data_IF_572959693667
#
_entry.id   IF_572959693667
#
_cell.length_a   1.000
_cell.length_b   1.000
_cell.length_c   1.000
_cell.angle_alpha   90.00
_cell.angle_beta   90.00
_cell.angle_gamma   90.00
#
_symmetry.space_group_name_H-M   'P 1'
#
loop_
_entity.id
_entity.type
_entity.pdbx_description
1 polymer ?
#
# COMPACT_ATOMS: atom_id res chain seq x y z
N UNK A 1 -3.71 -15.98 0.50
CA UNK A 1 -4.22 -16.32 -0.84
C UNK A 1 -3.13 -17.20 -1.73
N UNK A 2 -2.16 -16.64 -2.01
CA UNK A 2 -1.45 -17.29 -3.29
C UNK A 2 -0.68 -19.05 -1.98
N UNK A 3 -0.23 -18.92 -1.10
CA UNK A 3 0.21 -20.27 -0.49
C UNK A 3 -0.68 -20.84 -0.05
N UNK A 4 -2.32 -20.48 0.59
CA UNK A 4 -3.31 -21.64 0.29
C UNK A 4 -3.68 -21.97 -0.67
N UNK A 5 -3.12 -21.54 -2.27
CA UNK A 5 -3.73 -22.06 -3.35
C UNK A 5 -2.68 -23.35 -3.48
N UNK A 6 -1.34 -22.91 -3.33
CA UNK A 6 -0.30 -24.02 -3.46
C UNK A 6 -0.32 -25.41 -2.91
N UNK A 7 -0.51 -25.04 -1.56
CA UNK A 7 -0.64 -26.43 -0.56
C UNK A 7 -1.97 -26.88 -0.90
N UNK A 8 -2.87 -26.57 -1.74
CA UNK A 8 -3.68 -27.43 -2.17
C UNK A 8 -3.78 -27.67 -3.57
N UNK A 9 -2.67 -27.47 -3.67
CA UNK A 9 -2.18 -28.23 -5.45
C UNK A 9 -3.02 -27.83 -6.31
N UNK A 10 -3.14 -26.28 -6.39
CA UNK A 10 -4.05 -25.75 -7.60
C UNK A 10 -3.25 -25.02 -8.23
N UNK A 11 -1.95 -24.59 -7.41
CA UNK A 11 -1.32 -24.05 -8.52
C UNK A 11 0.36 -24.07 -8.34
N UNK A 12 1.10 -23.86 -9.13
CA UNK A 12 2.48 -24.04 -8.97
C UNK A 12 2.68 -23.48 -7.52
N UNK A 13 4.96 -23.07 -7.14
CA UNK A 13 4.86 -22.58 -6.07
C UNK A 13 4.77 -20.87 -6.62
N UNK A 14 4.52 -20.31 -5.95
CA UNK A 14 4.41 -18.81 -5.90
C UNK A 14 5.38 -17.92 -5.50
N UNK A 15 6.95 -18.34 -5.00
CA UNK A 15 7.71 -17.43 -4.87
C UNK A 15 8.78 -18.04 -5.86
N UNK A 16 8.64 -17.22 -7.20
CA UNK A 16 9.21 -17.51 -8.55
C UNK A 16 9.63 -16.86 -9.62
N UNK A 17 10.79 -16.03 -9.93
CA UNK A 17 10.71 -15.41 -10.95
C UNK A 17 11.09 -15.86 -12.52
N UNK A 18 10.57 -17.27 -12.15
CA UNK A 18 10.94 -17.69 -13.82
C UNK A 18 9.71 -17.66 -14.41
N UNK A 19 9.26 -17.34 -15.64
CA UNK A 19 8.35 -17.26 -16.48
C UNK A 19 8.45 -18.78 -17.82
N UNK A 20 9.06 -19.25 -17.22
CA UNK A 20 9.54 -20.71 -18.13
C UNK A 20 8.38 -21.41 -17.13
N UNK A 21 7.48 -22.28 -18.50
CA UNK A 21 6.64 -23.49 -18.68
C UNK A 21 6.75 -24.78 -19.25
N UNK A 22 6.61 -26.05 -18.40
CA UNK A 22 6.58 -27.08 -18.42
C UNK A 22 6.39 -27.94 -20.02
N UNK A 23 6.55 -28.01 -20.62
CA UNK A 23 6.16 -28.68 -21.99
C UNK A 23 5.24 -29.30 -22.27
N UNK A 24 4.65 -30.05 -20.82
CA UNK A 24 3.56 -30.69 -20.64
C UNK A 24 2.49 -29.81 -20.42
N UNK A 25 2.87 -28.85 -19.60
CA UNK A 25 1.68 -28.14 -18.98
C UNK A 25 1.19 -26.88 -20.34
N UNK A 26 2.25 -26.75 -21.66
CA UNK A 26 2.49 -25.73 -22.64
C UNK A 26 1.11 -27.11 -23.33
N UNK A 27 1.53 -28.22 -23.57
CA UNK A 27 0.43 -28.96 -24.36
C UNK A 27 -0.81 -29.30 -24.04
N UNK A 28 -0.65 -29.42 -22.83
CA UNK A 28 -2.57 -29.14 -22.00
C UNK A 28 -2.80 -28.06 -22.36
N UNK A 29 -2.11 -27.14 -22.02
CA UNK A 29 -2.98 -25.71 -22.39
C UNK A 29 -3.30 -25.42 -23.74
N UNK A 30 -2.64 -25.53 -24.67
CA UNK A 30 -2.69 -25.53 -25.99
C UNK A 30 -4.04 -26.40 -26.52
N UNK A 31 -4.04 -27.61 -25.86
CA UNK A 31 -4.89 -28.51 -26.32
C UNK A 31 -6.63 -27.64 -25.57
N UNK A 32 -6.60 -27.32 -24.29
CA UNK A 32 -7.44 -27.11 -23.89
C UNK A 32 -8.16 -25.68 -24.96
N UNK A 33 -7.57 -24.61 -24.69
CA UNK A 33 -7.65 -23.66 -25.61
C UNK A 33 -8.06 -23.99 -27.26
N UNK A 34 -7.42 -25.19 -27.77
CA UNK A 34 -8.07 -25.34 -28.84
C UNK A 34 -9.34 -26.14 -28.78
N UNK A 35 -9.77 -26.62 -28.27
CA UNK A 35 -10.93 -27.56 -27.52
C UNK A 35 -12.35 -26.05 -27.36
N UNK A 36 -11.97 -25.36 -26.78
CA UNK A 36 -12.49 -24.71 -26.16
C UNK A 36 -12.63 -23.15 -26.97
N UNK A 37 -12.04 -22.50 -27.98
CA UNK A 37 -11.82 -21.21 -28.58
C UNK A 37 -11.88 -21.85 -30.47
N UNK A 38 -11.20 -22.96 -30.78
CA UNK A 38 -10.85 -23.41 -31.42
C UNK A 38 -9.64 -23.53 -31.79
N UNK A 39 -9.02 -23.76 -33.33
CA UNK A 39 -8.10 -23.47 -34.07
C UNK A 39 -6.79 -22.13 -33.97
N UNK A 40 -7.82 -21.26 -34.64
CA UNK A 40 -7.45 -19.76 -34.67
C UNK A 40 -7.18 -19.09 -33.46
N UNK A 41 -7.46 -19.25 -32.27
CA UNK A 41 -6.84 -18.64 -30.98
C UNK A 41 -5.57 -19.78 -30.16
N UNK A 42 -5.06 -20.71 -31.15
CA UNK A 42 -3.68 -21.49 -30.65
C UNK A 42 -2.67 -20.85 -31.83
N UNK A 43 -1.82 -20.03 -31.20
CA UNK A 43 -0.69 -19.95 -32.31
C UNK A 43 0.15 -21.02 -32.73
N UNK A 44 0.69 -20.81 -33.68
CA UNK A 44 1.17 -21.97 -34.53
C UNK A 44 2.52 -22.66 -33.59
N UNK A 45 3.06 -21.72 -33.36
CA UNK A 45 3.98 -22.28 -32.31
C UNK A 45 4.02 -22.14 -30.93
N UNK A 46 4.10 -22.79 -29.79
CA UNK A 46 4.16 -22.68 -28.22
C UNK A 46 5.17 -21.01 -28.50
N UNK A 47 4.21 -20.38 -26.91
CA UNK A 47 4.89 -18.93 -26.55
C UNK A 47 5.83 -19.57 -25.84
N UNK A 48 7.04 -18.83 -25.90
CA UNK A 48 8.46 -19.13 -24.98
C UNK A 48 8.61 -17.85 -24.40
N UNK A 49 8.44 -17.54 -23.02
CA UNK A 49 8.92 -16.54 -22.47
C UNK A 49 10.25 -16.03 -21.56
N UNK A 50 10.77 -15.37 -22.28
CA UNK A 50 12.61 -14.88 -21.47
C UNK A 50 12.33 -14.56 -19.99
N UNK A 51 13.44 -14.90 -18.80
CA UNK A 51 13.53 -14.72 -17.93
C UNK A 51 14.21 -13.12 -17.54
N UNK A 52 13.82 -12.26 -16.90
CA UNK A 52 14.86 -10.92 -16.35
C UNK A 52 15.68 -11.17 -15.82
N UNK A 53 15.89 -11.97 -14.90
CA UNK A 53 16.85 -12.33 -14.22
C UNK A 53 18.28 -13.24 -14.59
N UNK A 54 19.26 -12.87 -14.26
CA UNK A 54 20.77 -13.30 -14.88
C UNK A 54 20.74 -14.75 -14.18
N UNK A 55 19.99 -14.77 -13.10
CA UNK A 55 20.23 -15.94 -11.78
C UNK A 55 18.58 -16.37 -11.05
N UNK A 56 17.78 -16.00 -12.67
CA UNK A 56 16.06 -16.80 -12.18
C UNK A 56 16.77 -18.48 -11.62
N UNK A 57 16.29 -18.63 -10.79
CA UNK A 57 16.43 -19.90 -10.66
C UNK A 57 15.84 -20.69 -11.94
N UNK A 58 16.45 -22.16 -13.09
CA UNK A 58 16.31 -22.12 -14.24
C UNK A 58 15.83 -23.46 -13.84
N UNK A 59 15.39 -24.14 -12.52
CA UNK A 59 14.95 -24.99 -12.47
C UNK A 59 13.10 -25.15 -11.30
N UNK A 60 13.21 -23.42 -11.33
CA UNK A 60 11.58 -23.03 -11.28
C UNK A 60 10.85 -22.85 -12.27
N UNK A 61 9.23 -23.21 -12.17
CA UNK A 61 8.63 -22.82 -13.17
C UNK A 61 7.74 -21.71 -12.83
N UNK A 62 7.04 -21.18 -13.85
CA UNK A 62 6.46 -20.07 -13.69
C UNK A 62 4.73 -20.13 -12.24
N UNK A 63 4.76 -18.74 -11.89
CA UNK A 63 2.84 -19.23 -11.28
C UNK A 63 1.89 -19.77 -12.57
N UNK A 64 1.34 -21.06 -12.02
CA UNK A 64 0.59 -21.19 -13.08
C UNK A 64 -0.60 -22.35 -12.50
N UNK A 65 -1.40 -22.52 -12.96
CA UNK A 65 -2.45 -23.34 -12.16
C UNK A 65 -2.03 -25.07 -12.75
N UNK A 66 -2.28 -25.89 -12.22
CA UNK A 66 -1.77 -27.12 -12.12
C UNK A 66 -2.70 -28.37 -12.72
N UNK A 67 -3.67 -27.74 -13.21
CA UNK A 67 -4.55 -28.35 -13.86
C UNK A 67 -5.47 -27.26 -14.74
N UNK A 68 -5.71 -27.78 -16.28
CA UNK A 68 -6.37 -26.49 -17.58
C UNK A 68 -7.74 -26.83 -17.30
N UNK A 69 -8.32 -27.83 -16.85
CA UNK A 69 -9.07 -28.45 -16.90
C UNK A 69 -10.02 -28.08 -15.46
N UNK A 70 -9.41 -27.42 -14.55
CA UNK A 70 -9.74 -27.11 -12.96
C UNK A 70 -10.97 -25.25 -13.28
N UNK A 71 -11.21 -25.58 -14.33
CA UNK A 71 -12.23 -23.27 -14.15
C UNK A 71 -12.85 -22.82 -12.87
N UNK A 72 -12.10 -21.72 -12.82
CA UNK A 72 -13.07 -20.78 -11.45
C UNK A 72 -14.18 -20.40 -11.22
N UNK A 73 -15.00 -21.69 -11.80
CA UNK A 73 -16.78 -21.87 -12.00
C UNK A 73 -17.01 -23.18 -10.73
N UNK A 74 -15.09 -23.93 -11.25
CA UNK A 74 -15.78 -25.58 -10.63
C UNK A 74 -16.07 -25.55 -9.13
N UNK A 75 -16.99 -26.37 -8.51
CA UNK A 75 -17.08 -26.52 -7.02
C UNK A 75 -15.87 -26.53 -6.07
N UNK A 76 -15.20 -26.88 -7.03
CA UNK A 76 -13.58 -27.32 -5.69
C UNK A 76 -12.81 -25.60 -6.08
N UNK A 77 -13.05 -24.62 -7.09
CA UNK A 77 -12.68 -23.45 -6.36
C UNK A 77 -13.79 -22.36 -5.79
N UNK A 78 -14.86 -22.61 -5.87
CA UNK A 78 -16.08 -21.88 -5.42
C UNK A 78 -16.00 -21.96 -4.10
N UNK A 79 -15.91 -23.38 -3.77
CA UNK A 79 -15.57 -23.43 -1.70
C UNK A 79 -14.58 -22.80 -1.43
N UNK A 80 -13.63 -22.51 -1.62
CA UNK A 80 -12.04 -21.53 -1.23
C UNK A 80 -12.72 -20.35 -0.55
N UNK A 81 -11.70 -19.75 -0.06
CA UNK A 81 -11.58 -18.25 0.38
C UNK A 81 -12.05 -17.06 -0.88
N UNK A 82 -12.78 -16.04 -0.28
CA UNK A 82 -13.08 -14.87 -1.67
C UNK A 82 -11.38 -14.60 -1.88
N UNK A 83 -10.73 -14.37 -1.99
CA UNK A 83 -9.82 -13.93 -1.86
C UNK A 83 -8.73 -15.13 -2.88
N UNK A 84 -8.77 -16.22 -2.27
CA UNK A 84 -8.54 -17.27 -3.14
C UNK A 84 -9.11 -17.55 -4.43
N UNK A 85 -10.38 -17.34 -4.12
CA UNK A 85 -10.75 -17.64 -5.64
C UNK A 85 -10.40 -16.61 -6.92
N UNK A 86 -10.27 -14.85 -5.99
CA UNK A 86 -10.27 -14.12 -6.69
C UNK A 86 -8.32 -14.21 -7.07
N UNK A 87 -7.21 -14.53 -6.31
CA UNK A 87 -6.18 -14.97 -6.84
C UNK A 87 -5.87 -16.12 -8.09
N UNK A 88 -7.05 -17.26 -7.94
CA UNK A 88 -6.77 -18.16 -8.69
C UNK A 88 -7.44 -18.20 -9.98
N UNK A 89 -8.55 -17.16 -10.43
CA UNK A 89 -8.67 -16.81 -11.57
C UNK A 89 -8.26 -16.24 -12.28
N UNK A 90 -7.72 -15.10 -11.41
CA UNK A 90 -6.51 -14.06 -11.89
C UNK A 90 -4.93 -15.28 -12.70
N UNK A 91 -4.64 -16.55 -11.80
CA UNK A 91 -3.87 -17.15 -12.13
C UNK A 91 -4.30 -18.10 -13.20
N UNK A 92 -5.31 -18.49 -13.10
CA UNK A 92 -5.80 -19.32 -14.29
C UNK A 92 -5.86 -18.75 -15.96
N UNK A 93 -6.71 -17.46 -15.43
CA UNK A 93 -6.79 -16.24 -16.57
C UNK A 93 -5.10 -16.19 -17.90
N UNK A 94 -4.21 -15.78 -16.63
CA UNK A 94 -2.92 -15.45 -17.36
C UNK A 94 -2.00 -16.56 -17.54
N UNK A 95 -2.43 -17.95 -16.99
CA UNK A 95 -1.68 -18.80 -17.21
C UNK A 95 -2.56 -19.45 -18.81
N UNK A 96 -3.03 -19.26 -19.33
CA UNK A 96 -4.29 -19.55 -20.52
C UNK A 96 -3.42 -18.56 -21.47
N UNK A 97 -3.88 -17.12 -21.42
CA UNK A 97 -3.59 -15.95 -22.26
C UNK A 97 -2.30 -15.98 -22.77
N UNK A 98 -1.55 -16.55 -21.86
CA UNK A 98 0.10 -16.61 -22.44
C UNK A 98 0.29 -17.41 -23.85
N UNK A 99 -0.74 -18.52 -23.84
CA UNK A 99 -0.16 -19.82 -24.33
C UNK A 99 -1.84 -19.10 -25.70
N UNK A 100 -2.27 -18.11 -25.81
CA UNK A 100 -3.48 -17.93 -27.10
C UNK A 100 -3.05 -16.45 -27.39
N UNK A 101 -3.60 -16.70 -29.41
CA UNK A 101 -3.31 -15.88 -30.05
C UNK A 101 -3.34 -14.38 -29.59
N UNK A 102 -2.54 -13.62 -30.38
CA UNK A 102 -3.17 -12.16 -29.44
C UNK A 102 -3.79 -11.50 -30.08
N UNK A 103 -4.58 -10.76 -30.14
CA UNK A 103 -5.61 -9.86 -30.47
C UNK A 103 -5.13 -8.98 -31.49
N UNK A 104 -6.56 -8.80 -32.43
CA UNK A 104 -6.01 -8.04 -33.87
C UNK A 104 -7.19 -6.69 -33.75
N UNK A 105 -6.78 -5.41 -33.92
CA UNK A 105 -7.29 -4.72 -33.99
C UNK A 105 -7.20 -3.93 -35.11
N UNK A 106 -8.02 -3.47 -35.98
CA UNK A 106 -8.16 -2.17 -37.30
C UNK A 106 -8.13 -0.94 -36.21
N UNK A 107 -6.79 -0.34 -36.43
CA UNK A 107 -7.07 1.61 -35.81
C UNK A 107 -7.37 2.32 -36.87
N UNK A 108 -8.00 3.21 -36.77
CA UNK A 108 -8.54 4.63 -37.72
C UNK A 108 -7.94 5.82 -36.58
N UNK A 109 -7.54 6.51 -37.44
CA UNK A 109 -6.92 7.98 -37.14
C UNK A 109 -7.58 9.16 -38.35
N UNK A 110 -8.23 9.87 -37.49
CA UNK A 110 -9.11 10.83 -38.62
C UNK A 110 -8.28 12.53 -38.41
N UNK A 111 -7.97 13.05 -39.35
CA UNK A 111 -7.41 14.39 -38.91
C UNK A 111 -8.23 15.47 -40.10
N UNK A 112 -9.12 15.78 -38.64
CA UNK A 112 -10.00 17.28 -39.42
C UNK A 112 -9.53 18.42 -39.54
N UNK A 113 -9.23 19.26 -40.65
CA UNK A 113 -8.41 20.60 -41.13
C UNK A 113 -9.70 21.45 -41.29
N UNK A 114 -9.64 22.37 -40.31
CA UNK A 114 -10.99 23.58 -40.14
C UNK A 114 -10.26 24.57 -41.49
N UNK A 115 -11.35 25.65 -41.48
CA UNK A 115 -11.14 26.51 -42.73
C UNK A 115 -9.92 27.60 -41.94
N UNK A 116 -9.62 27.61 -41.05
CA UNK A 116 -8.71 28.54 -40.21
C UNK A 116 -7.27 27.23 -40.28
N UNK A 117 -6.98 26.58 -40.62
CA UNK A 117 -5.60 25.98 -40.61
C UNK A 117 -5.59 25.29 -39.18
N UNK A 118 -6.75 25.16 -37.98
CA UNK A 118 -6.31 23.80 -36.98
C UNK A 118 -6.25 22.57 -37.74
N UNK A 119 -5.79 21.66 -37.13
CA UNK A 119 -6.20 20.27 -37.16
C UNK A 119 -6.92 19.73 -35.72
N UNK A 120 -7.76 18.62 -35.73
CA UNK A 120 -7.99 18.00 -34.63
C UNK A 120 -7.81 16.52 -34.96
N UNK A 121 -7.26 15.67 -34.41
CA UNK A 121 -7.58 14.08 -34.35
C UNK A 121 -8.03 13.72 -33.52
N UNK A 122 -8.49 12.81 -34.13
CA UNK A 122 -9.64 11.45 -33.73
C UNK A 122 -8.60 10.66 -33.94
N UNK A 123 -8.47 9.71 -33.00
CA UNK A 123 -8.47 7.96 -32.93
C UNK A 123 -9.15 7.13 -31.89
N UNK A 124 -9.74 6.01 -33.37
CA UNK A 124 -10.50 4.78 -32.86
C UNK A 124 -9.62 3.55 -32.83
N UNK A 125 -10.11 2.54 -32.47
CA UNK A 125 -9.74 1.33 -32.45
C UNK A 125 -11.14 0.46 -32.64
N UNK A 126 -10.86 -0.74 -33.22
CA UNK A 126 -12.03 -1.60 -33.40
C UNK A 126 -11.33 -2.73 -33.24
N UNK A 127 -11.90 -4.23 -32.45
CA UNK A 127 -11.40 -5.70 -32.41
C UNK A 127 -11.49 -6.10 -33.21
N UNK A 128 -10.67 -6.61 -34.16
CA UNK A 128 -11.17 -7.32 -35.54
C UNK A 128 -11.18 -8.79 -35.29
N UNK A 129 -9.87 -9.59 -34.32
CA UNK A 129 -10.04 -10.66 -33.20
C UNK A 129 -9.72 -10.31 -32.42
N UNK A 130 -10.22 -11.19 -31.47
CA UNK A 130 -10.27 -10.96 -29.87
C UNK A 130 -8.85 -11.83 -29.17
N UNK A 131 -8.87 -12.63 -30.46
CA UNK A 131 -7.40 -13.50 -29.74
C UNK A 131 -7.40 -13.99 -28.39
N UNK A 132 -6.36 -13.52 -26.87
CA UNK A 132 -6.50 -13.92 -25.42
C UNK A 132 -7.48 -12.97 -24.71
N UNK A 133 -8.06 -12.08 -25.74
CA UNK A 133 -9.01 -11.19 -24.88
C UNK A 133 -10.62 -11.99 -24.71
N UNK A 134 -10.60 -13.26 -25.26
CA UNK A 134 -11.77 -14.33 -25.24
C UNK A 134 -12.00 -14.54 -24.24
N UNK A 135 -10.54 -15.36 -23.44
CA UNK A 135 -10.88 -15.78 -21.95
C UNK A 135 -11.61 -14.68 -21.16
N UNK A 136 -11.25 -13.18 -20.71
CA UNK A 136 -12.01 -12.54 -20.07
C UNK A 136 -13.39 -12.23 -20.75
N UNK A 137 -13.91 -12.25 -21.85
CA UNK A 137 -15.30 -11.92 -22.26
C UNK A 137 -16.32 -13.31 -22.16
N UNK A 138 -15.43 -14.69 -22.02
CA UNK A 138 -16.09 -15.98 -21.63
C UNK A 138 -16.24 -16.34 -19.96
N UNK A 139 -15.83 -15.28 -19.40
CA UNK A 139 -15.89 -15.52 -17.58
C UNK A 139 -16.75 -14.47 -17.18
N UNK A 140 -18.24 -14.85 -17.05
CA UNK A 140 -19.40 -14.07 -16.66
C UNK A 140 -19.12 -13.24 -14.79
N UNK A 141 -18.05 -13.47 -14.37
CA UNK A 141 -18.23 -12.65 -13.45
C UNK A 141 -17.00 -12.07 -13.04
N UNK A 142 -15.98 -11.21 -13.62
CA UNK A 142 -15.26 -10.30 -13.01
C UNK A 142 -15.38 -8.93 -14.62
N UNK A 143 -16.06 -8.36 -14.50
CA UNK A 143 -16.42 -6.95 -14.76
C UNK A 143 -15.73 -6.28 -13.73
N UNK A 144 -14.40 -5.96 -13.50
CA UNK A 144 -14.05 -4.47 -13.15
C UNK A 144 -14.08 -3.47 -14.05
N UNK A 145 -14.58 -2.06 -13.59
CA UNK A 145 -14.98 -1.54 -14.39
C UNK A 145 -13.85 -1.07 -15.36
N UNK A 146 -12.31 -0.98 -14.41
CA UNK A 146 -11.15 -0.93 -15.11
C UNK A 146 -10.54 -1.68 -16.15
N UNK A 147 -11.29 -2.81 -16.99
CA UNK A 147 -10.85 -3.62 -18.07
C UNK A 147 -11.50 -3.20 -19.17
N UNK A 148 -12.85 -2.63 -18.84
CA UNK A 148 -13.29 -2.29 -20.36
C UNK A 148 -12.90 -1.08 -20.94
N UNK A 149 -11.51 -1.30 -21.99
CA UNK A 149 -11.79 -0.43 -23.07
C UNK A 149 -12.65 0.44 -23.69
N UNK A 150 -13.01 1.18 -23.45
CA UNK A 150 -14.17 1.93 -24.15
C UNK A 150 -13.35 1.91 -25.94
N UNK A 151 -14.26 1.07 -26.31
CA UNK A 151 -13.72 1.20 -27.76
C UNK A 151 -14.44 2.11 -28.35
N UNK A 152 -13.01 3.01 -28.56
CA UNK A 152 -13.40 4.37 -29.17
C UNK A 152 -13.87 4.09 -30.56
N UNK A 153 -15.05 3.86 -31.26
CA UNK A 153 -15.19 3.81 -32.47
C UNK A 153 -15.37 4.64 -33.29
N UNK A 154 -14.72 4.72 -33.97
CA UNK A 154 -15.02 6.19 -35.32
C UNK A 154 -16.42 5.91 -36.14
N UNK A 155 -17.13 6.64 -36.89
CA UNK A 155 -17.72 6.24 -37.55
C UNK A 155 -17.29 6.29 -39.11
N UNK A 156 -17.79 5.45 -39.78
CA UNK A 156 -17.28 5.27 -41.52
C UNK A 156 -16.90 6.50 -41.90
N UNK A 157 -16.15 7.22 -42.20
CA UNK A 157 -15.94 8.69 -43.13
C UNK A 157 -15.01 8.44 -44.19
N UNK A 158 -15.18 9.57 -44.83
CA UNK A 158 -14.08 9.67 -46.49
C UNK A 158 -13.52 10.22 -46.72
N UNK A 159 -12.14 10.56 -47.47
CA UNK A 159 -11.71 11.75 -47.58
C UNK A 159 -12.16 12.81 -48.09
N UNK A 160 -12.29 14.26 -47.93
CA UNK A 160 -12.72 14.73 -48.50
C UNK A 160 -14.32 15.27 -47.39
N UNK A 161 -14.80 14.50 -47.10
CA UNK A 161 -16.64 14.69 -46.45
C UNK A 161 -16.08 15.98 -45.41
N UNK A 162 -17.18 16.57 -45.40
CA UNK A 162 -17.33 17.77 -44.76
C UNK A 162 -17.83 17.52 -43.25
N UNK A 163 -17.75 17.79 -41.92
CA UNK A 163 -17.88 17.38 -40.99
C UNK A 163 -18.52 18.51 -40.18
N UNK A 164 -19.20 18.83 -39.43
CA UNK A 164 -20.24 19.57 -38.71
C UNK A 164 -19.56 19.69 -37.43
N UNK A 165 -19.26 21.28 -36.76
CA UNK A 165 -18.90 20.64 -34.92
C UNK A 165 -20.16 21.39 -35.20
N UNK A 166 -20.02 20.16 -33.90
CA UNK A 166 -21.37 20.38 -32.84
C UNK A 166 -20.79 21.53 -31.39
N UNK A 167 -20.24 21.28 -31.00
CA UNK A 167 -19.91 21.81 -29.63
C UNK A 167 -18.15 21.58 -29.30
N UNK A 168 -17.74 23.14 -28.58
CA UNK A 168 -16.61 22.90 -28.68
C UNK A 168 -16.28 23.00 -26.88
N UNK A 169 -15.39 22.03 -26.28
CA UNK A 169 -15.57 22.04 -25.22
C UNK A 169 -13.98 22.22 -24.47
N UNK A 170 -13.42 23.63 -24.26
CA UNK A 170 -11.89 23.92 -23.76
C UNK A 170 -12.03 23.45 -22.65
N UNK A 171 -11.14 22.31 -22.12
CA UNK A 171 -10.24 21.88 -21.15
C UNK A 171 -9.02 22.13 -20.57
N UNK A 172 -8.67 22.88 -19.39
CA UNK A 172 -7.83 23.32 -18.41
C UNK A 172 -7.17 21.98 -18.11
N UNK A 173 -5.79 22.30 -18.68
CA UNK A 173 -4.91 20.66 -17.78
C UNK A 173 -4.02 21.33 -16.93
N UNK A 174 -3.45 20.68 -15.88
CA UNK A 174 -2.02 20.55 -15.35
C UNK A 174 -1.41 19.85 -15.25
N UNK A 175 0.09 19.40 -15.70
CA UNK A 175 0.79 18.82 -15.15
C UNK A 175 0.87 17.65 -13.77
N UNK A 176 0.93 16.62 -14.00
CA UNK A 176 0.76 15.94 -12.65
C UNK A 176 2.06 15.51 -12.31
N UNK A 177 2.28 16.03 -11.05
CA UNK A 177 3.24 14.73 -10.25
C UNK A 177 3.62 13.25 -10.54
N UNK A 178 5.14 13.11 -10.22
CA UNK A 178 5.19 11.40 -10.39
C UNK A 178 4.17 10.93 -9.42
N UNK A 179 3.63 9.96 -9.58
CA UNK A 179 2.56 9.00 -9.08
C UNK A 179 3.17 8.87 -7.51
N UNK A 180 3.26 8.65 -6.67
CA UNK A 180 3.36 7.33 -6.10
C UNK A 180 3.54 6.14 -5.82
N UNK A 181 4.26 5.40 -4.86
CA UNK A 181 4.63 4.12 -5.23
C UNK A 181 3.13 3.29 -4.37
N UNK A 182 2.47 2.62 -5.19
CA UNK A 182 1.68 1.47 -4.74
C UNK A 182 2.39 0.11 -4.24
N UNK A 183 1.91 -0.64 -3.25
CA UNK A 183 2.83 -2.17 -3.47
C UNK A 183 2.84 -3.09 -4.75
N UNK A 184 1.82 -2.72 -5.55
CA UNK A 184 2.87 -3.15 -6.69
C UNK A 184 3.57 -2.68 -7.47
N UNK A 185 3.50 -1.42 -7.69
CA UNK A 185 4.24 -0.91 -8.42
C UNK A 185 6.32 -0.37 -6.97
N UNK A 186 5.76 -0.46 -6.18
CA UNK A 186 7.31 -0.48 -5.27
C UNK A 186 7.70 -1.95 -5.51
N UNK A 187 7.16 -2.98 -5.53
CA UNK A 187 8.05 -4.04 -6.18
C UNK A 187 8.22 -4.23 -7.63
N UNK A 188 7.77 -3.74 -8.72
CA UNK A 188 8.38 -3.47 -9.41
C UNK A 188 9.67 -2.91 -9.52
N UNK A 189 9.56 -1.53 -8.76
CA UNK A 189 10.53 -0.84 -8.95
C UNK A 189 11.97 -1.69 -8.26
N UNK A 190 11.89 -1.91 -7.39
CA UNK A 190 12.56 -3.03 -6.58
C UNK A 190 13.09 -4.42 -7.67
N UNK A 191 12.48 -5.16 -7.95
CA UNK A 191 12.71 -6.12 -9.14
C UNK A 191 13.76 -5.12 -10.52
N UNK A 192 13.03 -4.03 -10.72
CA UNK A 192 14.21 -3.48 -11.75
C UNK A 192 15.14 -2.96 -11.38
N UNK A 193 15.64 -2.38 -10.29
CA UNK A 193 16.78 -2.01 -9.75
C UNK A 193 17.81 -3.63 -8.81
N UNK A 194 17.08 -4.62 -9.15
CA UNK A 194 17.90 -5.75 -8.84
C UNK A 194 17.88 -5.95 -6.92
N UNK A 195 17.44 -5.32 -6.37
CA UNK A 195 16.55 -4.80 -5.05
C UNK A 195 16.01 -6.46 -4.55
N UNK A 196 15.96 -6.71 -3.81
CA UNK A 196 15.25 -8.11 -2.84
C UNK A 196 15.07 -9.63 -3.54
N UNK A 197 13.95 -10.09 -3.70
CA UNK A 197 13.59 -11.32 -4.75
C UNK A 197 12.11 -12.05 -4.27
N UNK A 198 11.71 -12.82 -4.95
CA UNK A 198 10.78 -13.06 -4.69
C UNK A 198 10.26 -13.21 -3.11
N UNK A 199 10.85 -13.99 -2.67
CA UNK A 199 10.91 -14.19 -1.01
C UNK A 199 10.85 -13.16 0.11
N UNK A 200 11.09 -11.70 -1.01
CA UNK A 200 11.39 -11.10 0.27
C UNK A 200 10.68 -9.81 -0.42
N UNK A 201 9.86 -9.83 -1.47
CA UNK A 201 9.34 -8.28 -1.63
C UNK A 201 8.36 -7.98 -0.36
N UNK A 202 6.99 -8.89 -0.11
CA UNK A 202 6.39 -8.44 0.64
C UNK A 202 6.73 -8.51 2.07
N UNK A 203 7.89 -9.20 2.79
CA UNK A 203 8.33 -9.24 3.99
C UNK A 203 9.29 -7.62 4.31
N UNK A 204 9.43 -7.11 2.80
CA UNK A 204 10.31 -5.71 3.17
C UNK A 204 9.64 -5.20 3.36
N UNK A 205 8.21 -4.95 2.67
CA UNK A 205 6.99 -3.71 2.67
C UNK A 205 6.51 -3.43 3.78
N UNK A 206 6.16 -4.76 4.83
CA UNK A 206 5.54 -5.08 5.80
C UNK A 206 6.77 -4.49 7.11
N UNK A 207 7.69 -4.73 7.25
CA UNK A 207 8.96 -4.46 7.82
C UNK A 207 8.86 -2.86 7.70
N UNK A 208 8.84 -2.35 6.92
CA UNK A 208 9.41 -0.81 6.44
C UNK A 208 7.84 0.11 7.03
N UNK A 209 6.71 -0.50 6.76
CA UNK A 209 5.20 -0.18 7.37
C UNK A 209 5.40 -0.45 9.09
N UNK A 210 5.47 -1.24 9.33
CA UNK A 210 5.51 -1.44 10.61
C UNK A 210 6.23 -1.08 11.67
N UNK A 211 7.38 -0.51 11.21
CA UNK A 211 8.45 -0.12 11.82
C UNK A 211 8.21 1.80 11.48
N UNK A 212 6.57 2.13 10.87
CA UNK A 212 6.50 3.71 10.92
C UNK A 212 7.68 4.59 9.85
N UNK A 213 8.51 4.06 8.86
CA UNK A 213 8.89 4.91 8.25
C UNK A 213 7.92 5.37 6.69
N UNK A 214 7.07 4.29 6.54
CA UNK A 214 5.71 4.44 5.59
C UNK A 214 4.67 4.22 6.29
N UNK A 215 3.56 5.19 5.82
CA UNK A 215 2.11 5.03 6.05
C UNK A 215 1.37 4.65 4.41
N UNK A 216 0.23 3.91 4.44
CA UNK A 216 -0.84 3.96 3.62
C UNK A 216 -1.63 4.88 3.84
N UNK A 217 -1.76 5.92 2.35
CA UNK A 217 -2.84 6.63 2.14
C UNK A 217 -3.71 5.86 1.08
N UNK A 218 -4.71 5.67 0.91
CA UNK A 218 -5.78 5.46 0.28
C UNK A 218 -4.85 3.63 -0.17
N UNK A 219 -4.43 3.35 -1.83
CA UNK A 219 -3.42 2.31 -2.47
C UNK A 219 -2.19 2.72 -2.52
N UNK A 220 -1.79 4.22 -1.90
CA UNK A 220 -0.23 4.24 -2.05
C UNK A 220 0.23 4.46 -0.47
N UNK A 221 1.98 4.57 -0.69
CA UNK A 221 2.53 4.78 0.31
C UNK A 221 3.00 6.51 0.35
N UNK A 222 3.26 6.93 1.33
CA UNK A 222 3.33 7.72 2.13
C UNK A 222 4.63 8.06 2.86
N UNK A 223 5.92 8.67 2.78
CA UNK A 223 7.01 8.88 3.50
C UNK A 223 6.79 9.14 5.10
N UNK A 224 7.26 8.69 6.46
CA UNK A 224 6.86 9.53 7.62
C UNK A 224 7.89 10.45 7.56
N UNK A 225 8.00 11.32 8.58
CA UNK A 225 8.83 12.06 8.93
C UNK A 225 9.83 11.63 9.25
N UNK A 226 10.15 9.98 9.92
CA UNK A 226 10.83 9.40 10.80
C UNK A 226 11.75 9.09 9.25
N UNK A 227 11.14 8.23 8.07
CA UNK A 227 11.74 7.60 7.11
C UNK A 227 12.44 8.85 6.70
N UNK A 228 12.49 10.28 6.30
CA UNK A 228 13.03 10.99 5.65
C UNK A 228 14.62 11.45 6.77
N UNK A 229 14.38 11.55 7.70
CA UNK A 229 15.50 11.67 8.82
C UNK A 229 16.53 10.56 9.05
N UNK A 230 15.74 9.35 8.95
CA UNK A 230 16.72 8.13 8.80
C UNK A 230 17.25 7.63 7.72
N UNK A 231 16.75 8.33 6.43
CA UNK A 231 17.02 8.23 5.19
C UNK A 231 17.99 8.91 5.28
N UNK A 232 18.45 10.60 5.39
CA UNK A 232 19.30 11.05 5.26
C UNK A 232 20.69 11.31 5.73
N UNK A 233 20.19 10.73 7.20
CA UNK A 233 21.20 10.33 8.18
C UNK A 233 21.77 9.27 6.89
N UNK A 234 21.74 7.94 6.70
CA UNK A 234 22.09 6.94 6.13
C UNK A 234 22.86 7.48 4.79
N UNK A 235 22.22 8.36 3.65
CA UNK A 235 22.69 8.60 2.58
C UNK A 235 24.37 9.17 3.18
N UNK A 236 24.06 10.36 4.20
CA UNK A 236 24.92 11.05 4.34
C UNK A 236 26.47 10.58 4.98
N UNK A 237 26.05 9.39 5.83
CA UNK A 237 26.98 8.76 6.69
C UNK A 237 27.26 7.41 6.34
N UNK A 238 26.64 6.43 5.46
CA UNK A 238 26.78 5.08 5.01
C UNK A 238 26.21 4.92 3.48
N UNK A 239 26.50 6.14 2.84
CA UNK A 239 26.51 5.66 1.53
C UNK A 239 26.87 4.38 0.21
N UNK A 240 27.66 4.21 0.79
CA UNK A 240 28.16 3.24 0.21
C UNK A 240 27.62 1.82 0.40
N UNK A 241 26.46 1.68 1.39
CA UNK A 241 26.09 0.68 2.12
C UNK A 241 24.38 0.70 1.69
N UNK A 242 23.74 2.05 1.53
CA UNK A 242 22.19 1.95 1.34
C UNK A 242 22.11 2.71 -0.08
N UNK A 243 23.14 2.74 -1.14
CA UNK A 243 22.91 2.71 -2.69
C UNK A 243 22.36 1.27 -3.29
N UNK A 244 21.62 1.85 -4.30
CA UNK A 244 20.87 0.27 -4.82
C UNK A 244 22.21 -0.29 -5.22
N UNK A 245 23.05 0.45 -5.84
CA UNK A 245 24.10 -1.11 -6.60
C UNK A 245 24.78 -2.04 -5.64
N UNK A 246 24.99 -1.47 -4.45
CA UNK A 246 25.74 -2.14 -3.40
C UNK A 246 24.33 -2.98 -3.15
N UNK A 247 23.22 -2.85 -3.06
CA UNK A 247 22.39 -3.91 -2.54
C UNK A 247 22.05 -5.18 -3.50
N UNK A 248 22.15 -4.78 -4.62
CA UNK A 248 22.02 -5.68 -5.89
C UNK A 248 22.65 -6.40 -6.14
N UNK A 249 24.01 -6.02 -5.75
CA UNK A 249 25.27 -6.96 -5.71
C UNK A 249 25.51 -7.74 -4.63
N UNK A 250 24.97 -6.93 -3.57
CA UNK A 250 25.38 -8.23 -2.26
C UNK A 250 23.61 -9.39 -2.89
N UNK A 251 22.64 -9.09 -3.58
CA UNK A 251 21.99 -9.89 -3.89
C UNK A 251 22.66 -11.18 -4.57
N UNK A 252 23.43 -10.81 -5.57
CA UNK A 252 23.85 -11.14 -6.43
C UNK A 252 25.03 -12.18 -6.03
N UNK A 253 25.70 -11.54 -5.23
CA UNK A 253 26.63 -12.57 -4.32
C UNK A 253 26.13 -13.49 -3.26
N UNK A 254 24.69 -13.64 -3.19
CA UNK A 254 24.12 -14.56 -2.27
C UNK A 254 23.59 -15.85 -3.42
N UNK A 255 22.89 -14.75 -4.50
CA UNK A 255 22.64 -16.08 -5.51
C UNK A 255 24.19 -17.10 -5.55
N UNK A 256 25.33 -16.56 -6.25
CA UNK A 256 26.59 -16.95 -6.25
C UNK A 256 26.61 -18.33 -5.08
N UNK A 257 26.63 -17.74 -3.66
CA UNK A 257 26.96 -18.20 -2.81
C UNK A 257 25.82 -19.30 -2.26
N UNK A 258 24.46 -19.62 -2.87
CA UNK A 258 23.40 -20.79 -2.83
C UNK A 258 23.87 -21.68 -4.53
N UNK A 259 24.50 -21.19 -4.93
CA UNK A 259 24.73 -22.09 -6.34
C UNK A 259 26.21 -22.99 -5.75
N UNK A 260 26.90 -22.46 -4.83
CA UNK A 260 28.04 -22.66 -4.85
C UNK A 260 29.32 -22.35 -5.37
N UNK A 261 29.47 -21.24 -6.06
CA UNK A 261 30.40 -20.71 -6.91
C UNK A 261 31.15 -19.71 -6.05
N UNK A 262 30.30 -19.02 -4.76
CA UNK A 262 31.37 -18.05 -4.01
C UNK A 262 31.11 -19.03 -2.34
N UNK A 263 32.17 -18.80 -1.46
CA UNK A 263 32.58 -19.27 -0.38
C UNK A 263 30.91 -17.93 0.45
N UNK A 264 30.54 -18.01 1.33
CA UNK A 264 29.49 -17.33 2.29
C UNK A 264 30.80 -15.91 3.15
N UNK A 265 31.61 -17.13 3.65
CA UNK A 265 32.49 -16.01 4.66
C UNK A 265 33.05 -14.88 4.12
N UNK A 266 34.09 -15.18 2.78
CA UNK A 266 34.67 -14.39 2.53
C UNK A 266 33.07 -12.99 2.39
N UNK A 267 32.42 -13.81 1.67
CA UNK A 267 31.45 -12.37 1.13
C UNK A 267 31.19 -11.54 2.45
N UNK A 268 30.24 -12.01 3.57
CA UNK A 268 29.99 -11.80 4.58
C UNK A 268 31.15 -10.68 5.33
N UNK A 269 32.28 -11.08 5.36
CA UNK A 269 33.79 -10.71 6.25
C UNK A 269 33.93 -9.24 5.39
N UNK A 270 33.78 -9.29 4.13
CA UNK A 270 34.23 -8.51 2.85
C UNK A 270 33.43 -6.80 3.16
N UNK A 271 31.99 -7.53 3.91
CA UNK A 271 30.61 -6.24 3.91
C UNK A 271 31.19 -5.71 5.61
N UNK A 272 31.34 -7.00 6.55
CA UNK A 272 31.21 -6.49 7.81
C UNK A 272 32.40 -5.59 8.64
N UNK A 273 33.56 -6.07 8.09
CA UNK A 273 34.40 -5.57 8.48
C UNK A 273 35.08 -3.81 8.59
N UNK A 274 34.32 -3.40 6.73
CA UNK A 274 34.71 -1.96 7.05
C UNK A 274 33.59 -1.50 7.62
N UNK A 275 32.16 -1.70 7.29
CA UNK A 275 31.45 -1.66 7.91
C UNK A 275 30.86 -1.37 10.03
N UNK A 276 31.59 -2.49 10.44
CA UNK A 276 32.12 -2.25 11.95
C UNK A 276 33.00 -0.92 11.90
N UNK A 277 33.85 -0.85 11.44
CA UNK A 277 34.76 0.38 11.68
C UNK A 277 33.98 1.73 11.65
N UNK A 278 33.18 1.90 10.52
CA UNK A 278 32.07 2.97 9.78
C UNK A 278 31.39 3.51 10.96
N UNK A 279 30.75 2.33 11.85
CA UNK A 279 29.95 2.16 13.13
C UNK A 279 30.32 3.11 14.70
N UNK A 280 31.55 2.28 14.43
CA UNK A 280 32.55 2.38 15.82
C UNK A 280 33.15 3.96 15.53
N UNK A 281 33.36 4.35 14.66
CA UNK A 281 33.76 6.17 14.09
C UNK A 281 32.25 6.83 14.10
N UNK A 282 31.26 6.69 13.52
CA UNK A 282 30.15 7.41 13.51
C UNK A 282 29.38 7.89 14.70
N UNK A 283 29.53 6.66 15.61
CA UNK A 283 29.21 6.70 17.20
C UNK A 283 29.52 7.81 17.75
N UNK A 284 30.81 7.75 17.93
CA UNK A 284 31.91 8.77 19.02
C UNK A 284 31.25 10.18 17.69
N UNK A 285 31.02 10.27 16.76
CA UNK A 285 31.24 11.73 15.74
C UNK A 285 29.19 12.02 15.74
N UNK A 286 28.41 11.33 15.83
CA UNK A 286 26.89 11.67 15.76
C UNK A 286 26.26 11.63 17.25
N UNK A 287 25.84 12.59 17.53
CA UNK A 287 24.99 13.01 18.71
C UNK A 287 24.05 13.17 18.27
N UNK A 288 22.47 11.94 19.21
CA UNK A 288 21.22 12.30 19.14
C UNK A 288 20.66 13.40 18.56
N UNK A 289 21.03 14.71 19.48
CA UNK A 289 20.28 15.91 19.45
C UNK A 289 20.66 16.51 18.01
N UNK A 290 21.40 16.14 17.11
CA UNK A 290 21.98 17.31 16.04
C UNK A 290 20.87 16.11 14.96
N UNK A 291 20.75 14.94 14.92
CA UNK A 291 19.77 14.07 13.79
C UNK A 291 18.57 14.43 14.41
N UNK A 292 18.30 14.65 15.44
CA UNK A 292 16.64 15.05 15.35
C UNK A 292 16.14 16.49 15.00
N UNK A 293 16.96 17.10 15.09
CA UNK A 293 16.64 18.53 14.69
C UNK A 293 16.51 18.55 13.20
N UNK A 294 14.93 19.30 13.00
CA UNK A 294 14.42 19.08 11.77
C UNK A 294 14.23 20.98 11.04
N UNK A 295 15.13 21.68 11.91
CA UNK A 295 15.28 22.85 11.37
C UNK A 295 14.64 24.37 12.09
N UNK A 296 14.48 25.16 12.16
CA UNK A 296 13.96 26.18 12.62
C UNK A 296 12.63 25.96 13.06
N UNK A 297 12.03 26.90 13.75
CA UNK A 297 10.73 27.79 14.00
C UNK A 297 10.68 28.86 13.80
N UNK A 298 9.99 29.87 13.21
CA UNK A 298 9.77 31.33 12.92
C UNK A 298 8.60 31.50 14.87
N UNK A 299 8.34 30.43 15.60
CA UNK A 299 8.01 30.64 17.04
C UNK A 299 8.78 31.04 17.91
N UNK A 300 8.12 31.67 18.98
CA UNK A 300 9.14 31.76 20.37
C UNK A 300 8.21 31.16 21.80
N UNK A 301 8.69 30.50 22.17
CA UNK A 301 9.09 29.89 23.24
C UNK A 301 8.07 30.78 24.48
N UNK A 302 6.59 30.16 24.81
CA UNK A 302 5.85 31.08 25.46
C UNK A 302 6.63 30.88 27.19
N UNK A 303 7.42 30.28 27.27
CA UNK A 303 8.03 30.31 28.72
C UNK A 303 9.44 31.15 29.13
N UNK A 304 10.00 31.30 27.95
CA UNK A 304 11.57 31.67 28.20
C UNK A 304 11.61 32.76 27.38
N UNK A 305 10.76 33.25 25.99
CA UNK A 305 11.26 34.13 25.11
C UNK A 305 12.29 33.77 23.44
N UNK A 306 12.62 32.55 23.79
CA UNK A 306 13.81 31.91 23.01
C UNK A 306 12.97 31.30 21.78
N UNK A 307 13.43 31.24 20.56
CA UNK A 307 12.79 30.33 19.06
C UNK A 307 12.62 28.78 19.72
N UNK A 308 11.66 28.34 18.97
CA UNK A 308 11.11 26.87 19.12
C UNK A 308 11.64 26.69 18.01
N UNK A 309 12.21 25.12 17.93
CA UNK A 309 12.78 24.58 16.85
C UNK A 309 12.29 23.56 16.48
N UNK A 310 12.14 22.42 15.32
CA UNK A 310 11.39 21.51 14.91
C UNK A 310 12.58 20.35 15.56
N UNK A 311 11.51 18.91 15.95
CA UNK A 311 12.81 17.98 16.33
C UNK A 311 11.37 17.24 16.08
N UNK A 312 11.98 15.76 16.07
CA UNK A 312 11.57 14.76 15.82
C UNK A 312 11.68 13.91 17.27
N UNK A 313 10.07 13.29 17.48
CA UNK A 313 10.28 12.59 18.51
C UNK A 313 9.72 11.35 18.87
N UNK A 314 9.48 10.70 19.67
CA UNK A 314 9.12 9.32 19.50
C UNK A 314 7.35 9.40 19.34
N UNK A 315 6.95 10.55 19.43
CA UNK A 315 5.44 10.60 18.90
C UNK A 315 5.28 11.19 17.76
N UNK A 316 6.77 11.67 16.74
CA UNK A 316 6.36 12.42 15.32
C UNK A 316 7.05 13.97 15.58
N UNK A 317 6.82 14.51 14.46
CA UNK A 317 7.63 16.06 14.65
C UNK A 317 6.99 16.54 16.01
N UNK A 318 7.93 17.72 16.49
CA UNK A 318 7.39 18.18 17.82
C UNK A 318 7.69 19.84 17.35
N UNK A 319 7.18 20.80 18.12
CA UNK A 319 8.08 22.00 18.51
C UNK A 319 9.05 21.65 20.04
N UNK A 320 10.16 22.04 20.05
CA UNK A 320 11.02 22.32 20.90
C UNK A 320 11.78 23.70 21.63
N UNK A 321 11.73 23.86 22.75
CA UNK A 321 12.61 25.14 22.90
C UNK A 321 13.83 25.08 22.49
N UNK A 322 14.15 25.85 21.70
CA UNK A 322 16.04 25.58 21.38
C UNK A 322 16.79 25.87 22.52
N UNK A 323 16.53 26.28 23.52
CA UNK A 323 17.28 26.07 25.21
C UNK A 323 17.66 24.90 26.03
N UNK A 324 16.54 24.23 25.03
CA UNK A 324 16.65 22.62 25.77
C UNK A 324 17.86 22.19 26.24
N UNK A 325 18.56 21.62 27.75
CA UNK A 325 17.88 21.28 28.90
C UNK A 325 17.13 22.47 29.59
N UNK A 326 17.74 23.27 29.54
CA UNK A 326 17.73 24.35 30.40
C UNK A 326 16.22 24.98 29.99
N UNK A 327 15.28 25.13 29.04
CA UNK A 327 13.87 24.89 29.01
C UNK A 327 12.94 23.67 28.20
N UNK A 328 12.29 23.10 28.94
CA UNK A 328 11.74 21.89 28.62
C UNK A 328 10.58 22.22 27.69
N UNK A 329 10.23 23.52 27.09
CA UNK A 329 8.59 23.64 26.75
C UNK A 329 8.67 22.44 25.96
N UNK A 330 8.07 22.11 25.16
CA UNK A 330 7.24 21.15 24.03
C UNK A 330 6.18 21.02 23.43
N UNK A 331 6.08 21.49 22.29
CA UNK A 331 3.95 21.39 21.68
C UNK A 331 4.32 20.86 19.99
N UNK A 332 2.80 19.84 19.87
CA UNK A 332 2.88 19.25 18.71
C UNK A 332 2.88 19.91 17.84
N UNK A 333 3.18 19.72 16.54
CA UNK A 333 3.41 20.60 14.89
C UNK A 333 1.86 20.89 15.07
N UNK A 334 0.32 19.76 14.77
CA UNK A 334 -0.70 19.80 14.59
C UNK A 334 -1.18 21.55 15.14
N UNK A 335 -1.02 21.34 16.23
CA UNK A 335 -1.60 22.96 16.84
C UNK A 335 -1.14 24.02 15.97
N UNK A 336 -0.53 24.33 15.37
CA UNK A 336 -0.06 25.52 14.83
C UNK A 336 -0.54 25.69 13.45
N UNK A 337 -1.12 24.51 12.77
CA UNK A 337 -1.67 24.65 11.18
C UNK A 337 -3.06 25.28 11.60
N UNK A 338 -3.93 24.91 12.66
CA UNK A 338 -5.24 25.12 13.36
C UNK A 338 -5.48 26.93 13.62
N UNK A 339 -4.06 27.58 13.90
CA UNK A 339 -4.34 28.60 14.45
C UNK A 339 -3.25 29.87 13.50
N UNK A 340 -2.82 29.41 12.59
CA UNK A 340 -1.85 30.12 11.15
C UNK A 340 -2.86 30.36 9.97
N UNK A 341 -3.91 29.25 9.99
CA UNK A 341 -4.81 28.98 8.64
C UNK A 341 -6.26 29.67 8.96
N UNK A 342 -6.05 30.52 10.10
CA UNK A 342 -7.37 31.45 10.17
C UNK A 342 -8.58 30.67 9.58
N UNK A 343 -9.46 29.44 9.93
CA UNK A 343 -10.54 28.79 9.62
C UNK A 343 -10.99 28.94 7.90
N UNK A 344 -9.80 27.68 7.35
CA UNK A 344 -10.90 28.00 6.34
C UNK A 344 -10.91 26.16 6.47
N UNK A 345 -12.18 25.78 6.00
CA UNK A 345 -12.62 24.73 6.01
C UNK A 345 -12.53 24.18 4.26
N UNK A 346 -11.21 23.82 3.93
CA UNK A 346 -11.43 23.02 2.38
C UNK A 346 -10.66 21.54 2.31
N UNK A 347 -11.30 20.46 2.88
CA UNK A 347 -11.41 19.08 2.06
C UNK A 347 -9.66 18.28 2.30
N UNK A 348 -9.38 17.90 3.61
CA UNK A 348 -8.53 16.73 3.45
C UNK A 348 -9.20 15.21 4.11
N UNK A 349 -9.54 13.99 3.59
CA UNK A 349 -10.46 13.14 3.88
C UNK A 349 -9.99 12.42 5.02
N UNK A 350 -9.06 12.92 6.02
CA UNK A 350 -8.54 12.45 7.74
C UNK A 350 -9.23 13.13 8.80
N UNK A 351 -9.90 14.12 8.54
CA UNK A 351 -10.68 15.17 9.10
C UNK A 351 -11.71 14.19 10.36
N UNK A 352 -11.77 13.12 10.86
CA UNK A 352 -12.19 12.63 11.57
C UNK A 352 -12.15 11.94 13.45
N UNK A 353 -11.05 13.07 13.38
CA UNK A 353 -10.43 12.42 15.17
C UNK A 353 -10.79 13.15 16.08
N UNK A 354 -10.65 14.54 15.71
CA UNK A 354 -11.25 15.76 16.78
C UNK A 354 -12.71 16.34 16.25
N UNK A 355 -12.99 15.78 16.50
CA UNK A 355 -14.71 16.32 17.08
C UNK A 355 -14.57 16.67 18.26
N UNK A 356 -14.98 18.03 18.08
CA UNK A 356 -15.08 19.33 19.71
C UNK A 356 -16.43 17.90 20.08
N UNK A 357 -16.46 16.95 20.80
CA UNK A 357 -17.48 16.63 21.17
C UNK A 357 -17.41 16.93 22.69
N UNK A 358 -18.45 17.77 23.24
CA UNK A 358 -18.06 18.04 24.69
C UNK A 358 -18.17 17.17 25.49
N UNK A 359 -17.52 16.26 26.10
CA UNK A 359 -17.32 14.84 27.23
C UNK A 359 -17.54 15.90 28.70
N UNK A 360 -18.18 16.96 28.93
CA UNK A 360 -18.58 17.04 29.78
C UNK A 360 -17.78 18.23 31.00
N UNK A 361 -18.03 18.75 31.90
CA UNK A 361 -16.69 19.66 32.36
C UNK A 361 -15.72 19.10 33.42
N UNK A 362 -15.17 19.15 33.56
CA UNK A 362 -13.39 18.42 33.87
C UNK A 362 -14.21 19.09 35.54
N UNK A 363 -14.28 17.81 36.55
CA UNK A 363 -14.97 17.77 37.63
C UNK A 363 -13.33 17.88 38.78
N UNK A 364 -12.09 17.95 38.11
CA UNK A 364 -10.77 18.50 38.80
C UNK A 364 -10.21 20.12 38.79
N UNK A 365 -10.71 20.98 38.07
CA UNK A 365 -10.99 22.15 37.41
C UNK A 365 -12.46 22.97 37.82
N UNK A 366 -13.55 22.66 37.41
CA UNK A 366 -14.65 22.95 37.03
C UNK A 366 -14.96 23.68 36.20
N UNK A 367 -13.41 24.38 35.22
CA UNK A 367 -13.64 25.85 34.52
C UNK A 367 -13.50 24.96 33.02
N UNK A 368 -12.35 23.85 33.04
CA UNK A 368 -12.17 23.53 31.57
C UNK A 368 -13.40 22.15 31.21
N UNK A 369 -13.00 22.14 29.87
CA UNK A 369 -14.25 20.80 29.19
C UNK A 369 -12.96 19.34 29.58
N UNK A 370 -13.85 18.42 29.16
CA UNK A 370 -13.35 17.33 28.81
C UNK A 370 -13.06 17.20 27.42
N UNK A 371 -12.17 17.41 26.64
CA UNK A 371 -11.92 16.74 25.16
C UNK A 371 -10.90 15.56 24.08
N UNK A 372 -11.07 14.91 23.61
CA UNK A 372 -10.78 13.42 23.13
C UNK A 372 -9.54 13.67 22.31
N UNK A 373 -8.45 13.14 22.87
CA UNK A 373 -7.37 12.90 22.46
C UNK A 373 -6.77 11.71 22.41
N UNK A 374 -6.16 11.06 21.61
CA UNK A 374 -5.36 10.27 21.38
C UNK A 374 -3.86 10.36 21.94
N UNK A 375 -4.03 9.03 22.70
CA UNK A 375 -2.39 8.86 23.38
C UNK A 375 -1.65 7.15 23.26
N UNK A 376 -1.12 6.40 23.62
CA UNK A 376 -0.49 5.19 23.57
C UNK A 376 -1.51 3.93 23.91
N UNK A 377 -2.13 4.59 24.43
CA UNK A 377 -3.64 2.91 25.11
C UNK A 377 -4.36 3.40 24.36
N UNK A 378 -4.95 4.06 23.42
CA UNK A 378 -5.85 4.18 22.69
C UNK A 378 -6.36 5.79 23.02
N UNK A 379 -7.62 6.56 22.43
CA UNK A 379 -8.09 7.47 22.62
C UNK A 379 -8.19 7.91 24.26
N UNK A 380 -8.42 9.05 24.90
CA UNK A 380 -8.39 9.13 26.25
C UNK A 380 -9.15 10.88 26.22
N UNK A 381 -9.71 11.60 27.39
CA UNK A 381 -10.45 12.46 27.38
C UNK A 381 -8.97 13.30 28.57
N UNK A 382 -9.16 14.27 28.08
CA UNK A 382 -7.82 15.16 28.73
C UNK A 382 -8.81 17.00 28.63
N UNK A 383 -8.87 17.62 30.11
CA UNK A 383 -8.94 18.58 30.33
C UNK A 383 -8.84 19.55 29.28
N UNK A 384 -9.35 20.54 29.00
CA UNK A 384 -8.90 21.64 27.80
C UNK A 384 -8.19 22.48 28.22
N UNK A 385 -7.97 22.90 29.27
CA UNK A 385 -6.69 23.47 30.22
C UNK A 385 -5.36 23.00 30.42
N UNK A 386 -5.01 22.28 29.74
CA UNK A 386 -3.75 21.49 30.22
C UNK A 386 -2.90 22.50 29.11
N UNK A 387 -1.52 22.68 29.61
CA UNK A 387 -0.68 22.15 30.95
C UNK A 387 -1.72 22.48 32.55
N UNK A 388 -2.27 23.27 32.47
CA UNK A 388 -2.70 24.09 33.69
C UNK A 388 -3.31 23.18 34.76
N UNK A 389 -4.72 22.29 34.29
CA UNK A 389 -4.92 21.03 34.33
C UNK A 389 -4.83 19.95 33.43
N UNK A 390 -4.14 19.13 34.66
CA UNK A 390 -3.55 18.02 33.98
C UNK A 390 -3.99 16.73 34.08
N UNK A 391 -5.97 16.98 34.31
CA UNK A 391 -6.58 15.45 34.59
C UNK A 391 -6.89 15.34 33.11
N UNK A 392 -6.73 14.07 33.00
CA UNK A 392 -7.37 12.78 32.17
C UNK A 392 -7.93 11.44 32.59
N UNK A 393 -9.06 11.09 32.03
CA UNK A 393 -10.27 10.27 32.13
C UNK A 393 -10.05 9.26 30.61
N UNK A 394 -10.42 7.74 31.01
CA UNK A 394 -10.24 6.82 29.69
C UNK A 394 -11.21 7.41 29.20
N UNK A 395 -11.02 6.99 27.55
CA UNK A 395 -12.88 7.15 27.12
C UNK A 395 -13.32 5.79 26.65
N UNK A 396 -14.37 5.82 27.04
CA UNK A 396 -14.91 4.52 27.00
C UNK A 396 -15.86 4.24 25.92
N UNK A 397 -15.37 3.63 24.79
CA UNK A 397 -15.97 3.53 23.58
C UNK A 397 -17.58 2.91 23.51
N UNK A 398 -18.72 3.71 24.22
CA UNK A 398 -19.85 2.66 24.07
C UNK A 398 -20.73 2.13 22.59
N UNK A 399 -21.09 0.68 22.97
CA UNK A 399 -21.72 0.22 21.74
C UNK A 399 -23.15 0.32 21.68
N UNK A 400 -23.85 0.97 22.71
CA UNK A 400 -25.09 1.73 22.52
C UNK A 400 -25.86 0.42 23.27
N UNK A 401 -25.17 -0.68 23.50
CA UNK A 401 -26.09 -1.91 24.46
C UNK A 401 -25.72 -1.97 25.99
N UNK A 402 -26.74 -1.85 26.83
CA UNK A 402 -26.86 -2.35 27.98
C UNK A 402 -26.06 -3.77 28.67
N UNK A 403 -25.47 -4.01 29.25
CA UNK A 403 -25.14 -5.18 29.93
C UNK A 403 -26.04 -6.02 30.23
N UNK A 404 -25.60 -7.09 29.93
CA UNK A 404 -26.85 -8.02 29.75
C UNK A 404 -26.61 -8.79 31.52
N UNK A 405 -25.71 -8.54 31.76
CA UNK A 405 -25.18 -9.66 33.57
C UNK A 405 -25.95 -8.28 34.62
N UNK A 406 -25.54 -6.59 34.24
CA UNK A 406 -26.09 -6.32 35.45
C UNK A 406 -27.47 -4.89 34.85
N UNK A 407 -27.52 -5.13 33.54
CA UNK A 407 -28.56 -4.20 33.28
C UNK A 407 -28.04 -2.74 33.37
N UNK A 408 -27.22 -2.01 34.01
CA UNK A 408 -27.33 -0.78 34.73
C UNK A 408 -25.62 -0.39 34.05
N UNK A 409 -25.07 -0.90 33.41
CA UNK A 409 -24.00 -1.16 32.91
C UNK A 409 -23.74 -0.62 31.23
N UNK A 410 -22.91 -0.03 30.65
CA UNK A 410 -22.54 0.10 29.10
C UNK A 410 -21.70 -0.71 28.65
N UNK A 411 -22.01 -1.70 27.53
CA UNK A 411 -21.09 -2.22 26.92
C UNK A 411 -20.26 -1.50 26.29
N UNK A 412 -18.67 -1.71 26.69
CA UNK A 412 -17.38 -0.70 25.78
C UNK A 412 -16.76 -1.68 25.09
N UNK A 413 -15.86 -1.31 24.48
CA UNK A 413 -15.08 -2.04 23.35
C UNK A 413 -13.78 -1.73 24.35
N UNK A 414 -13.38 -2.98 24.47
CA UNK A 414 -11.57 -3.03 24.71
C UNK A 414 -10.80 -4.20 24.24
N UNK A 415 -9.40 -3.78 24.50
CA UNK A 415 -8.38 -4.99 23.70
C UNK A 415 -7.72 -5.37 24.76
N UNK A 416 -7.47 -6.87 24.45
CA UNK A 416 -6.50 -7.15 24.92
C UNK A 416 -5.63 -8.73 24.41
N UNK A 417 -4.40 -8.65 24.42
CA UNK A 417 -3.60 -9.57 23.32
C UNK A 417 -3.79 -9.54 22.41
N UNK A 418 -3.84 -8.10 21.84
CA UNK A 418 -4.24 -7.79 20.13
C UNK A 418 -5.66 -8.55 19.69
N UNK A 419 -6.27 -8.48 20.52
CA UNK A 419 -7.86 -8.93 19.98
C UNK A 419 -9.08 -7.70 20.51
N UNK A 420 -10.06 -7.69 19.92
CA UNK A 420 -11.27 -6.83 20.79
C UNK A 420 -11.85 -7.62 21.49
N UNK A 421 -12.45 -7.57 22.85
CA UNK A 421 -13.64 -7.55 23.49
C UNK A 421 -14.79 -6.79 24.18
N UNK A 422 -15.74 -7.25 24.64
CA UNK A 422 -16.48 -6.30 25.12
C UNK A 422 -16.53 -6.64 26.61
N UNK A 423 -17.19 -5.64 27.32
CA UNK A 423 -17.17 -5.51 28.89
C UNK A 423 -17.78 -4.26 29.06
N UNK A 424 -18.11 -4.85 30.24
CA UNK A 424 -19.06 -3.62 31.25
C UNK A 424 -18.41 -2.41 31.94
N UNK A 425 -18.72 -1.07 31.51
CA UNK A 425 -18.60 -0.13 31.96
C UNK A 425 -17.95 0.10 33.32
N UNK A 426 -18.79 -0.78 34.02
CA UNK A 426 -18.85 -0.67 35.70
C UNK A 426 -17.70 -1.52 36.20
N UNK A 427 -17.04 -2.24 35.80
CA UNK A 427 -15.89 -3.35 36.16
C UNK A 427 -14.98 -1.91 37.41
N UNK A 428 -14.54 -2.60 38.52
CA UNK A 428 -14.67 -4.18 38.43
C UNK A 428 -16.27 -4.53 39.41
N UNK A 429 -17.17 -3.88 39.44
CA UNK A 429 -18.28 -4.39 39.79
C UNK A 429 -19.08 -5.17 39.54
N UNK A 430 -19.36 -5.40 38.00
CA UNK A 430 -19.66 -5.79 37.03
C UNK A 430 -18.45 -6.83 35.90
N UNK A 431 -18.55 -8.18 36.07
CA UNK A 431 -16.95 -8.70 35.29
C UNK A 431 -17.52 -9.09 33.98
N UNK A 432 -18.73 -8.77 33.82
CA UNK A 432 -19.38 -9.44 32.12
C UNK A 432 -17.85 -9.12 31.48
N UNK A 433 -17.73 -10.06 30.42
CA UNK A 433 -17.14 -9.75 29.40
C UNK A 433 -17.22 -10.89 27.89
N UNK A 434 -16.96 -10.51 26.91
CA UNK A 434 -17.88 -11.45 25.55
C UNK A 434 -16.25 -11.03 24.65
N UNK A 435 -16.17 -12.13 23.90
CA UNK A 435 -15.33 -11.98 22.52
C UNK A 435 -16.44 -11.53 21.49
N UNK A 436 -17.71 -11.80 21.41
CA UNK A 436 -18.78 -11.17 20.70
C UNK A 436 -19.09 -10.77 20.90
N UNK A 437 -19.28 -9.68 19.79
CA UNK A 437 -20.27 -8.18 19.75
C UNK A 437 -21.73 -8.78 20.82
N UNK A 438 -21.95 -8.10 21.34
CA UNK A 438 -23.61 -7.88 22.21
C UNK A 438 -24.55 -7.51 21.48
N UNK A 439 -25.36 -8.21 20.80
CA UNK A 439 -26.48 -7.55 19.88
C UNK A 439 -27.70 -7.27 20.77
N UNK A 440 -28.53 -5.93 20.45
CA UNK A 440 -29.83 -5.95 21.04
C UNK A 440 -30.34 -7.10 20.35
N UNK A 441 -31.48 -7.66 21.01
CA UNK A 441 -32.43 -8.92 20.20
C UNK A 441 -33.18 -7.33 20.08
N UNK A 442 -33.57 -7.49 18.54
CA UNK A 442 -35.04 -6.82 18.39
C UNK A 442 -36.23 -7.60 18.85
N UNK A 443 -37.22 -7.34 19.43
CA UNK A 443 -38.60 -7.71 19.58
C UNK A 443 -39.27 -8.38 18.13
N UNK A 444 -39.70 -9.46 17.89
CA UNK A 444 -40.39 -9.75 16.45
C UNK A 444 -41.35 -8.89 16.23
#
# INVERSE_FOLDING_TARGET
AAQGLFEKGLITYHRTDSLNLSSQFIDEARGYIHKRFGKDYVPETPNYYKNSSKNAQEAHEAIRITGVANQPSDPKITKLGVDEQKVYSLIWRRSLECQMAPAVYDQTSVDVTSTKQYVFRAVGSIIKFPGFLALAAGAADTQTDEDTEVQNTLPELTEGEGVKLLETNPAQHFTQPPARYSDASLVKALEELGIGRPSTYAPTIQTIQARGYIEKEGRYFRPTDVAYVVTDLLVKHFESIVNYQFTAKMEEELDEVALGELKWQPVIKEFYEPFAKAIEAKDKELKKQDITFLGDSSEVCPKCGRNLIFKLGKYGKFMSCSDYPKCEFAKPVEEVITTLLGGSEENDSTRQANQETDFGVCEVCNEGKYILKQGRFGKFLACSRYPECKSTKPYLMKIGVNCPECKQGDIVVKKAKGRTFYGCSRYPECKFSSWKKPVTEKTT
#
